data_IF_548691691089
#
_entry.id   IF_548691691089
#
_cell.length_a   1.000
_cell.length_b   1.000
_cell.length_c   1.000
_cell.angle_alpha   90.00
_cell.angle_beta   90.00
_cell.angle_gamma   90.00
#
_symmetry.space_group_name_H-M   'P 1'
#
loop_
_entity.id
_entity.type
_entity.pdbx_description
1 polymer ?
#
# COMPACT_ATOMS: atom_id res chain seq x y z
N UNK A 1 10.80 18.06 41.93
CA UNK A 1 11.60 17.31 40.93
C UNK A 1 11.62 16.04 41.95
N UNK A 2 10.11 15.36 41.36
CA UNK A 2 10.68 14.05 41.42
C UNK A 2 11.22 12.96 40.73
N UNK A 3 12.16 12.12 41.57
CA UNK A 3 13.18 11.24 40.80
C UNK A 3 12.29 10.66 40.12
N UNK A 4 12.43 10.02 38.45
CA UNK A 4 11.56 9.10 38.13
C UNK A 4 11.89 7.81 38.43
N UNK A 5 10.47 6.59 38.77
CA UNK A 5 11.38 5.83 39.00
C UNK A 5 11.51 4.56 37.93
N UNK A 6 12.33 4.23 38.32
CA UNK A 6 12.59 3.25 37.57
C UNK A 6 12.66 1.65 37.82
N UNK A 7 12.07 1.11 36.63
CA UNK A 7 11.99 -0.30 36.72
C UNK A 7 13.23 -1.00 35.92
N UNK A 8 13.46 -2.05 36.87
CA UNK A 8 14.72 -3.12 36.44
C UNK A 8 14.17 -4.24 36.03
N UNK A 9 14.77 -4.87 35.18
CA UNK A 9 14.42 -6.02 34.79
C UNK A 9 15.61 -6.83 34.24
N UNK A 10 15.81 -8.29 34.61
CA UNK A 10 16.74 -9.19 34.45
C UNK A 10 16.73 -9.53 32.20
N UNK A 11 17.78 -9.21 31.32
CA UNK A 11 17.62 -8.84 30.16
C UNK A 11 19.20 -9.45 29.32
N UNK A 12 18.86 -10.60 28.34
CA UNK A 12 19.95 -10.67 27.27
C UNK A 12 20.33 -9.90 26.41
N UNK A 13 21.00 -9.31 25.94
CA UNK A 13 21.35 -8.35 24.81
C UNK A 13 21.46 -9.06 23.98
N UNK A 14 21.31 -9.24 23.11
CA UNK A 14 21.94 -10.02 21.77
C UNK A 14 22.05 -9.40 20.25
N UNK A 15 23.70 -9.52 20.15
CA UNK A 15 24.02 -8.69 19.03
C UNK A 15 23.99 -9.43 17.78
N UNK A 16 22.98 -8.98 16.62
CA UNK A 16 22.59 -9.02 15.35
C UNK A 16 23.80 -8.21 14.12
N UNK A 17 24.43 -8.78 13.15
CA UNK A 17 25.70 -7.92 12.79
C UNK A 17 26.14 -7.42 13.43
N UNK A 18 26.93 -5.82 12.79
CA UNK A 18 27.84 -5.70 13.06
C UNK A 18 27.41 -3.87 14.25
N UNK A 19 26.06 -3.80 14.17
CA UNK A 19 25.01 -2.67 14.79
C UNK A 19 24.18 -2.71 15.37
N UNK A 20 23.48 -4.14 15.50
CA UNK A 20 22.22 -4.34 15.68
C UNK A 20 22.17 -4.51 16.78
N UNK A 21 21.38 -4.54 18.17
CA UNK A 21 21.31 -4.73 19.32
C UNK A 21 19.87 -5.32 19.87
N UNK A 22 19.50 -6.66 20.37
CA UNK A 22 18.28 -6.68 20.52
C UNK A 22 18.24 -7.31 22.51
N UNK A 23 17.23 -6.89 22.92
CA UNK A 23 17.41 -7.51 24.54
C UNK A 23 15.33 -8.38 24.21
N UNK A 24 16.64 -8.89 25.13
CA UNK A 24 15.62 -10.11 25.05
C UNK A 24 14.96 -9.97 26.97
N UNK A 25 13.90 -10.16 27.29
CA UNK A 25 13.72 -9.70 28.34
C UNK A 25 12.19 -10.65 28.71
N UNK A 26 11.44 -10.95 29.98
CA UNK A 26 10.52 -11.04 30.33
C UNK A 26 9.69 -10.37 31.58
N UNK A 27 8.51 -9.39 31.36
CA UNK A 27 7.80 -8.53 32.02
C UNK A 27 6.10 -8.98 32.45
N UNK A 28 5.66 -8.72 33.40
CA UNK A 28 4.50 -8.29 33.40
C UNK A 28 3.72 -7.59 32.02
N UNK A 29 2.86 -8.48 31.58
CA UNK A 29 1.81 -7.65 30.24
C UNK A 29 0.72 -6.54 30.82
N UNK A 30 0.87 -6.85 31.98
CA UNK A 30 0.13 -5.56 33.06
C UNK A 30 0.70 -4.36 33.34
N UNK A 31 2.01 -4.40 33.37
CA UNK A 31 3.23 -3.17 33.83
C UNK A 31 3.45 -2.50 32.41
N UNK A 32 3.44 -3.30 31.59
CA UNK A 32 3.31 -2.88 30.00
C UNK A 32 3.44 -1.33 29.55
N UNK A 33 1.80 -1.07 30.03
CA UNK A 33 1.22 0.24 29.53
C UNK A 33 2.20 1.60 30.61
N UNK A 34 2.63 0.80 31.56
CA UNK A 34 3.03 2.31 32.56
C UNK A 34 4.43 2.98 31.85
N UNK A 35 5.17 2.01 30.67
CA UNK A 35 6.56 2.54 30.36
C UNK A 35 6.29 2.64 28.47
N UNK A 36 5.55 1.79 27.64
CA UNK A 36 5.27 2.08 26.61
C UNK A 36 3.96 1.68 25.92
N UNK A 37 3.99 2.81 24.49
CA UNK A 37 2.41 2.80 23.95
C UNK A 37 1.98 2.54 23.20
N UNK A 38 1.17 2.83 22.34
CA UNK A 38 0.74 1.97 21.36
C UNK A 38 0.50 3.52 20.09
N UNK A 39 1.52 3.91 19.36
CA UNK A 39 1.24 4.99 18.16
C UNK A 39 0.35 4.89 17.63
N UNK A 40 -0.60 6.11 18.02
CA UNK A 40 -2.02 6.23 17.62
C UNK A 40 -1.06 7.24 16.38
N UNK A 41 -0.95 7.12 15.12
CA UNK A 41 -0.55 7.89 13.68
C UNK A 41 -1.55 8.94 13.87
N UNK A 42 -1.20 10.22 15.17
CA UNK A 42 -2.05 11.27 15.12
C UNK A 42 -1.15 12.00 14.32
N UNK A 43 -2.48 12.39 13.10
CA UNK A 43 -2.03 13.46 12.28
C UNK A 43 -2.19 14.63 13.11
N UNK A 44 -1.67 14.90 13.41
CA UNK A 44 -2.29 16.88 14.29
C UNK A 44 -2.38 17.60 13.15
N UNK A 45 -3.70 18.26 13.10
CA UNK A 45 -4.00 18.72 12.26
C UNK A 45 -5.62 18.32 11.57
N UNK A 46 -6.40 18.48 12.13
CA UNK A 46 -8.14 18.59 11.53
C UNK A 46 -8.64 17.42 11.01
N UNK A 47 -9.06 16.16 12.31
CA UNK A 47 -9.94 15.52 12.27
C UNK A 47 -10.02 14.38 13.25
N UNK A 48 -10.18 14.82 14.91
CA UNK A 48 -10.39 13.58 15.43
C UNK A 48 -11.02 12.58 15.29
N UNK A 49 -10.32 11.22 14.75
CA UNK A 49 -11.21 9.86 14.68
C UNK A 49 -11.37 9.80 16.14
N UNK A 50 -12.45 9.94 16.66
CA UNK A 50 -13.05 9.28 17.53
C UNK A 50 -14.10 8.12 17.21
N UNK A 51 -13.60 6.92 16.95
CA UNK A 51 -14.48 5.96 17.33
C UNK A 51 -14.46 4.82 16.23
N UNK A 52 -13.02 4.91 15.87
CA UNK A 52 -12.31 3.57 14.58
C UNK A 52 -12.22 2.23 15.24
N UNK A 53 -13.36 1.53 16.30
CA UNK A 53 -12.66 0.16 16.59
C UNK A 53 -13.66 -0.95 15.63
N UNK A 54 -12.43 -1.40 15.24
CA UNK A 54 -13.22 -2.75 13.88
C UNK A 54 -13.65 -3.97 15.15
N UNK A 55 -14.72 -4.00 14.78
CA UNK A 55 -15.42 -5.31 15.72
C UNK A 55 -14.84 -6.49 15.55
N UNK A 56 -13.90 -6.90 14.07
CA UNK A 56 -12.65 -7.91 14.17
C UNK A 56 -11.71 -7.66 15.11
N UNK A 57 -10.98 -6.70 15.46
CA UNK A 57 -10.39 -6.55 16.60
C UNK A 57 -10.49 -6.87 17.98
N UNK A 58 -11.69 -6.36 18.09
CA UNK A 58 -12.55 -6.40 19.90
C UNK A 58 -12.97 -8.33 19.85
N UNK A 59 -12.93 -8.77 18.83
CA UNK A 59 -13.69 -10.44 18.94
C UNK A 59 -12.28 -11.03 19.06
N UNK A 60 -10.97 -10.47 18.43
CA UNK A 60 -10.06 -11.70 18.63
C UNK A 60 -9.34 -11.30 19.94
N UNK A 61 -9.40 -9.93 20.60
CA UNK A 61 -9.00 -9.73 21.89
C UNK A 61 -9.54 -10.30 22.72
N UNK A 62 -10.86 -10.75 22.39
CA UNK A 62 -11.93 -11.41 23.40
C UNK A 62 -11.48 -13.04 23.60
N UNK A 63 -11.28 -13.28 22.59
CA UNK A 63 -10.62 -14.75 22.35
C UNK A 63 -9.18 -14.74 22.56
N UNK A 64 -8.56 -14.14 22.84
CA UNK A 64 -7.09 -14.44 23.81
C UNK A 64 -7.51 -14.09 24.38
N UNK A 65 -8.14 -13.48 25.28
CA UNK A 65 -8.37 -13.00 26.89
C UNK A 65 -8.96 -13.93 27.48
N UNK A 66 -10.22 -14.67 26.87
CA UNK A 66 -10.66 -16.06 27.24
C UNK A 66 -9.60 -16.77 27.27
N UNK A 67 -9.09 -17.09 26.58
CA UNK A 67 -7.77 -18.08 26.58
C UNK A 67 -6.84 -17.76 27.61
N UNK A 68 -6.61 -16.83 28.10
CA UNK A 68 -5.47 -16.19 29.05
C UNK A 68 -6.07 -16.61 30.48
N UNK A 69 -7.48 -16.49 30.04
CA UNK A 69 -8.46 -16.71 31.69
C UNK A 69 -8.92 -18.41 32.10
N UNK A 70 -7.76 -19.38 31.34
CA UNK A 70 -8.21 -20.73 30.79
C UNK A 70 -7.15 -21.01 32.44
N UNK A 71 -7.64 -22.76 33.23
CA UNK A 71 -6.78 -22.53 34.09
C UNK A 71 -5.11 -22.91 33.65
N UNK A 72 -4.78 -23.14 32.18
CA UNK A 72 -3.12 -23.38 31.72
C UNK A 72 -2.68 -23.19 30.77
N UNK A 73 -2.91 -21.72 30.43
CA UNK A 73 -2.91 -20.12 29.33
C UNK A 73 -1.27 -20.69 28.71
N UNK A 74 -0.97 -20.64 27.54
CA UNK A 74 0.53 -20.52 27.12
C UNK A 74 0.50 -19.89 25.81
N UNK A 75 1.24 -18.22 26.32
CA UNK A 75 1.60 -17.32 25.06
C UNK A 75 3.49 -17.15 24.63
N UNK A 76 3.83 -18.24 24.14
CA UNK A 76 5.27 -18.35 23.68
C UNK A 76 6.15 -17.13 22.98
N UNK A 77 4.75 -16.62 22.24
CA UNK A 77 5.08 -15.79 21.14
C UNK A 77 5.55 -14.10 21.88
N UNK A 78 6.84 -13.84 21.73
CA UNK A 78 7.40 -12.59 22.43
C UNK A 78 6.46 -11.25 21.90
N UNK A 79 6.25 -10.47 22.78
CA UNK A 79 6.09 -8.98 22.32
C UNK A 79 7.31 -8.41 22.10
N UNK A 80 7.34 -7.17 20.69
CA UNK A 80 8.35 -6.13 20.35
C UNK A 80 7.71 -4.86 20.73
N UNK A 81 8.96 -4.27 21.19
CA UNK A 81 8.99 -3.10 21.98
C UNK A 81 10.46 -2.01 20.88
N UNK A 82 9.90 -1.04 20.81
CA UNK A 82 11.38 0.01 20.22
C UNK A 82 11.30 0.72 21.71
N UNK A 83 12.16 0.67 21.89
CA UNK A 83 12.46 1.58 23.15
C UNK A 83 13.17 3.12 22.18
N UNK A 84 13.06 4.55 23.61
CA UNK A 84 14.29 5.35 22.87
C UNK A 84 15.87 5.59 23.77
N UNK A 85 16.35 6.28 23.74
CA UNK A 85 18.01 6.42 24.02
C UNK A 85 17.41 6.76 25.37
N UNK A 86 16.30 6.73 26.33
CA UNK A 86 16.19 7.24 27.90
C UNK A 86 16.42 5.15 28.50
N UNK A 87 16.14 4.38 27.78
CA UNK A 87 16.22 2.90 28.31
C UNK A 87 17.69 2.65 28.05
N UNK A 88 18.28 2.16 29.15
CA UNK A 88 19.76 1.49 29.60
C UNK A 88 19.76 0.36 29.79
N UNK A 89 20.64 -0.16 29.20
CA UNK A 89 21.17 -1.74 29.48
C UNK A 89 22.36 -1.89 30.32
N UNK A 90 22.42 -2.27 31.72
CA UNK A 90 23.73 -2.49 32.59
C UNK A 90 23.91 -4.04 32.45
N UNK A 91 25.74 -3.58 32.20
CA UNK A 91 25.87 -5.61 32.46
C UNK A 91 26.06 -6.07 33.52
N UNK A 92 25.50 -7.45 33.63
CA UNK A 92 25.45 -7.86 34.56
C UNK A 92 27.59 -8.48 34.83
N UNK A 93 27.89 -8.01 36.58
CA UNK A 93 29.38 -8.48 36.64
C UNK A 93 29.12 -9.80 37.36
N UNK A 94 30.15 -10.65 36.41
CA UNK A 94 30.11 -11.64 36.83
C UNK A 94 30.03 -12.87 36.22
N UNK A 95 29.26 -12.20 35.26
CA UNK A 95 28.61 -13.45 34.02
C UNK A 95 29.39 -14.64 33.10
N UNK A 96 29.52 -15.24 33.14
CA UNK A 96 30.01 -16.41 32.38
C UNK A 96 30.11 -15.74 30.93
N UNK A 97 31.53 -15.40 30.15
CA UNK A 97 31.78 -15.15 29.01
C UNK A 97 32.10 -15.98 28.23
N UNK A 98 30.86 -16.31 27.90
CA UNK A 98 30.93 -18.05 27.22
C UNK A 98 30.63 -17.89 25.73
N UNK A 99 30.14 -16.69 25.23
CA UNK A 99 29.58 -16.23 23.78
C UNK A 99 29.53 -14.68 23.70
N UNK A 100 30.20 -14.52 22.41
CA UNK A 100 29.90 -13.13 21.98
C UNK A 100 29.07 -12.17 21.62
N UNK A 101 28.23 -13.28 20.88
CA UNK A 101 26.83 -12.30 20.55
C UNK A 101 26.03 -12.28 21.69
N UNK A 102 25.83 -12.86 22.96
CA UNK A 102 24.93 -12.53 24.36
C UNK A 102 25.49 -12.20 25.20
N UNK A 103 25.18 -11.05 25.87
CA UNK A 103 25.70 -10.73 27.39
C UNK A 103 23.86 -10.98 28.25
N UNK A 104 24.64 -11.29 29.54
CA UNK A 104 23.15 -10.88 30.55
C UNK A 104 23.50 -9.72 31.25
N UNK A 105 22.61 -9.06 31.69
CA UNK A 105 22.46 -7.58 32.22
C UNK A 105 21.33 -7.14 32.97
N UNK A 106 20.68 -6.17 33.08
CA UNK A 106 19.65 -5.42 33.32
C UNK A 106 19.30 -4.84 32.29
N UNK A 107 17.91 -4.52 31.94
CA UNK A 107 17.56 -3.27 31.23
C UNK A 107 16.77 -2.39 32.28
N UNK A 108 17.12 -1.09 32.14
CA UNK A 108 16.49 0.05 32.69
C UNK A 108 15.74 0.99 32.63
N UNK A 109 14.47 0.86 32.49
CA UNK A 109 13.98 1.87 31.78
C UNK A 109 12.98 2.51 32.89
N UNK A 110 13.11 3.81 32.62
CA UNK A 110 12.14 5.00 33.34
C UNK A 110 11.01 5.12 33.07
N UNK A 111 10.32 5.01 34.57
CA UNK A 111 8.78 5.19 34.32
C UNK A 111 8.23 6.37 34.91
N UNK A 112 7.19 7.38 34.23
CA UNK A 112 7.03 8.67 34.95
C UNK A 112 5.81 8.84 34.69
N UNK A 113 4.61 8.97 35.79
CA UNK A 113 3.36 8.69 35.71
C UNK A 113 2.58 10.03 35.49
N UNK A 114 3.66 10.89 34.93
CA UNK A 114 3.00 12.54 34.84
C UNK A 114 2.92 12.85 33.16
N UNK A 115 3.61 11.88 32.26
CA UNK A 115 4.15 12.14 31.08
C UNK A 115 2.77 12.18 29.80
N UNK A 116 2.73 12.48 28.85
CA UNK A 116 1.44 12.00 28.37
C UNK A 116 1.80 10.49 27.40
N UNK A 117 0.79 9.67 27.62
CA UNK A 117 1.06 8.49 26.52
C UNK A 117 1.70 8.27 25.56
N UNK A 118 1.92 9.34 24.63
CA UNK A 118 2.84 9.35 23.65
C UNK A 118 4.36 10.04 23.89
N UNK A 119 4.38 9.85 25.14
CA UNK A 119 5.91 10.80 25.44
C UNK A 119 6.81 9.46 25.89
N UNK A 120 5.88 8.34 26.11
CA UNK A 120 6.32 7.30 26.71
C UNK A 120 7.84 6.64 26.28
N UNK A 121 8.80 5.97 27.02
CA UNK A 121 9.89 5.21 26.36
C UNK A 121 10.18 4.67 25.65
N UNK A 122 9.19 3.48 25.59
CA UNK A 122 8.64 2.27 24.85
C UNK A 122 7.59 2.73 23.51
N UNK A 123 7.87 2.17 22.52
CA UNK A 123 6.98 2.13 21.29
C UNK A 123 6.21 0.61 20.84
N UNK A 124 5.33 0.15 21.45
CA UNK A 124 4.67 -1.46 20.88
C UNK A 124 4.64 -1.83 19.47
N UNK A 125 5.55 -2.21 19.01
CA UNK A 125 5.98 -2.78 17.56
C UNK A 125 5.17 -3.65 17.18
N UNK A 126 4.72 -4.76 18.04
CA UNK A 126 4.12 -5.97 17.82
C UNK A 126 3.27 -6.38 19.05
N UNK A 127 2.72 -7.25 18.90
CA UNK A 127 1.69 -7.71 20.10
C UNK A 127 0.62 -6.56 20.61
N UNK A 128 0.05 -5.91 19.93
CA UNK A 128 -0.74 -5.14 20.65
C UNK A 128 -2.29 -5.47 20.94
N UNK A 129 -3.06 -6.46 20.03
CA UNK A 129 -3.98 -7.22 20.66
C UNK A 129 -3.69 -7.99 21.40
N UNK A 130 -2.32 -8.71 22.18
CA UNK A 130 -2.74 -9.45 23.04
C UNK A 130 -2.16 -8.70 24.21
N UNK A 131 -1.68 -7.89 24.55
CA UNK A 131 -1.26 -6.45 25.45
C UNK A 131 -2.82 -6.40 25.85
N UNK A 132 -3.36 -5.48 24.92
CA UNK A 132 -5.02 -5.93 25.14
C UNK A 132 -5.67 -6.31 25.70
N UNK A 133 -5.42 -7.92 25.58
CA UNK A 133 -6.34 -8.73 26.04
C UNK A 133 -5.94 -9.04 27.55
N UNK A 134 -4.40 -8.78 27.66
CA UNK A 134 -3.63 -9.20 29.20
C UNK A 134 -4.41 -8.21 29.70
N UNK A 135 -4.21 -6.84 29.18
CA UNK A 135 -4.48 -6.11 30.11
C UNK A 135 -6.30 -5.64 30.64
N UNK A 136 -7.11 -6.45 29.63
CA UNK A 136 -8.66 -6.73 29.99
C UNK A 136 -8.70 -7.98 30.63
N UNK A 137 -8.18 -9.10 30.89
CA UNK A 137 -7.89 -10.24 31.47
C UNK A 137 -7.93 -10.08 32.39
N UNK A 138 -9.50 -11.15 33.78
CA UNK A 138 -9.19 -10.94 35.04
C UNK A 138 -7.98 -12.08 35.73
N UNK A 139 -6.78 -11.58 35.11
CA UNK A 139 -5.56 -12.16 35.68
C UNK A 139 -4.83 -11.51 36.81
N UNK A 140 -4.75 -11.63 37.76
CA UNK A 140 -3.33 -10.56 38.82
C UNK A 140 -2.24 -9.99 37.82
N UNK A 141 -1.58 -10.82 37.41
CA UNK A 141 -0.31 -10.98 36.38
C UNK A 141 -0.36 -11.95 35.27
N UNK A 142 0.36 -11.56 34.57
CA UNK A 142 0.50 -12.57 33.35
C UNK A 142 1.78 -12.06 32.24
N UNK A 143 3.26 -12.68 32.68
CA UNK A 143 4.40 -12.53 32.68
C UNK A 143 4.36 -13.21 31.18
N UNK A 144 5.00 -12.13 30.19
CA UNK A 144 5.47 -12.32 29.10
C UNK A 144 6.48 -11.93 28.38
N UNK A 145 6.93 -12.54 27.06
CA UNK A 145 8.52 -12.56 26.37
C UNK A 145 8.30 -11.33 26.00
N UNK A 146 9.43 -10.39 25.58
CA UNK A 146 9.72 -9.10 25.03
C UNK A 146 10.95 -9.36 24.27
N UNK A 147 10.57 -9.01 23.01
CA UNK A 147 12.32 -8.69 22.40
C UNK A 147 11.95 -7.04 22.01
N UNK A 148 13.43 -6.17 22.78
CA UNK A 148 12.90 -5.12 22.34
C UNK A 148 14.31 -4.44 21.76
N UNK A 149 14.38 -3.30 20.94
CA UNK A 149 15.91 -2.69 20.82
C UNK A 149 15.25 -1.42 21.09
N UNK A 150 16.74 -0.52 21.11
CA UNK A 150 16.91 0.67 21.18
C UNK A 150 17.42 1.43 20.27
N UNK A 151 16.69 2.66 19.80
CA UNK A 151 16.78 3.26 18.55
C UNK A 151 16.06 5.08 19.01
N UNK A 152 16.81 5.83 18.71
CA UNK A 152 16.45 7.42 18.31
C UNK A 152 16.15 7.53 17.24
N UNK A 153 16.13 6.71 15.94
CA UNK A 153 15.73 7.18 14.94
C UNK A 153 14.19 6.86 14.30
N UNK A 154 13.16 7.89 14.78
CA UNK A 154 12.17 7.42 14.15
C UNK A 154 11.66 6.74 13.24
N UNK A 155 12.66 6.82 12.04
CA UNK A 155 12.64 5.84 10.36
C UNK A 155 12.85 4.34 10.82
N UNK A 156 14.16 4.11 11.52
CA UNK A 156 14.38 2.64 11.93
C UNK A 156 13.02 2.11 12.97
N UNK A 157 12.62 2.86 13.74
CA UNK A 157 11.31 1.99 14.90
C UNK A 157 10.25 2.24 13.36
N UNK A 158 10.03 2.52 12.79
CA UNK A 158 8.76 2.66 11.65
C UNK A 158 9.05 1.63 10.69
N UNK A 159 10.55 1.59 9.74
CA UNK A 159 11.11 0.41 9.39
C UNK A 159 10.59 -1.09 10.14
N UNK A 160 11.24 -1.37 11.69
CA UNK A 160 11.20 -2.24 12.15
C UNK A 160 9.74 -2.79 12.60
N UNK A 161 8.56 -1.73 12.41
CA UNK A 161 7.27 -1.56 12.30
C UNK A 161 6.83 -2.44 11.19
N UNK A 162 7.15 -2.55 10.07
CA UNK A 162 6.78 -3.14 8.77
C UNK A 162 7.62 -4.42 9.01
N UNK A 163 8.47 -4.32 8.97
CA UNK A 163 9.26 -5.57 8.70
C UNK A 163 8.77 -7.01 9.93
N UNK A 164 8.28 -6.63 11.29
CA UNK A 164 8.55 -7.56 12.16
C UNK A 164 6.51 -7.86 11.73
N UNK A 165 5.74 -6.93 11.53
CA UNK A 165 3.95 -6.95 11.26
C UNK A 165 4.07 -7.43 9.48
N UNK A 166 5.43 -8.23 9.18
CA UNK A 166 4.94 -8.34 7.49
C UNK A 166 4.74 -9.85 7.93
N UNK A 167 4.85 -10.45 9.13
CA UNK A 167 4.52 -11.83 8.90
C UNK A 167 3.27 -12.18 9.25
N UNK A 168 2.15 -10.91 9.37
CA UNK A 168 0.94 -11.13 9.64
C UNK A 168 0.39 -10.01 8.84
N UNK A 169 -0.96 -9.88 7.63
CA UNK A 169 -0.76 -8.92 6.76
C UNK A 169 -1.24 -7.66 7.50
N UNK A 170 -0.67 -6.62 7.14
CA UNK A 170 -0.77 -4.92 7.59
C UNK A 170 -1.41 -5.28 6.18
N UNK A 171 -3.10 -4.08 6.35
CA UNK A 171 -3.85 -4.31 5.24
C UNK A 171 -2.97 -3.91 4.14
N UNK A 172 -2.65 -4.74 2.59
CA UNK A 172 -2.35 -4.63 1.38
C UNK A 172 -2.05 -2.94 1.41
N UNK A 173 -3.29 -2.28 1.36
CA UNK A 173 -3.33 -0.63 1.11
C UNK A 173 -2.41 0.25 1.79
N UNK A 174 -2.32 -0.28 3.08
CA UNK A 174 -1.68 0.40 4.06
C UNK A 174 0.16 0.06 4.21
N UNK A 175 0.72 -1.26 3.69
CA UNK A 175 1.68 -1.04 2.99
C UNK A 175 1.73 -0.50 1.79
N UNK A 176 1.35 -0.76 0.93
CA UNK A 176 1.48 0.44 -0.62
C UNK A 176 1.73 1.55 -0.40
N UNK A 177 0.79 2.26 0.78
CA UNK A 177 1.11 3.66 0.96
C UNK A 177 2.36 4.27 1.59
N UNK A 178 2.76 2.74 2.56
CA UNK A 178 3.98 3.32 3.01
C UNK A 178 5.25 3.06 2.12
N UNK A 179 5.13 2.24 1.38
CA UNK A 179 6.37 1.43 0.36
C UNK A 179 7.47 2.83 -0.13
N UNK A 180 6.76 3.15 -0.29
CA UNK A 180 7.57 4.70 -1.30
C UNK A 180 8.63 5.43 -0.19
N UNK A 181 8.60 5.55 0.79
CA UNK A 181 8.61 6.15 2.29
C UNK A 181 9.82 4.99 2.47
N UNK A 182 10.49 3.87 2.41
CA UNK A 182 11.39 2.75 2.66
C UNK A 182 12.38 3.13 1.90
N UNK A 183 13.79 2.95 2.14
CA UNK A 183 14.79 2.98 2.02
C UNK A 183 14.99 1.19 2.25
N UNK A 184 14.64 0.27 2.83
CA UNK A 184 15.17 -1.06 3.52
C UNK A 184 15.61 -1.98 2.07
N UNK A 185 16.05 -3.02 2.31
CA UNK A 185 16.38 -4.07 1.30
C UNK A 185 14.89 -4.89 1.27
N UNK A 186 13.51 -4.37 0.87
CA UNK A 186 12.46 -5.53 0.90
C UNK A 186 12.94 -6.41 -0.07
N UNK A 187 11.51 -7.81 0.69
CA UNK A 187 11.24 -8.85 -0.33
C UNK A 187 10.96 -8.38 -1.92
N UNK A 188 11.78 -9.35 -2.87
CA UNK A 188 11.70 -8.57 -4.57
C UNK A 188 10.16 -8.37 -4.72
N UNK A 189 8.91 -9.23 -4.30
CA UNK A 189 8.14 -8.73 -4.36
C UNK A 189 7.34 -7.33 -4.10
N UNK A 190 7.55 -7.00 -2.91
CA UNK A 190 7.83 -5.45 -2.45
C UNK A 190 8.55 -4.61 -3.43
N UNK A 191 9.47 -4.47 -2.87
CA UNK A 191 10.62 -3.57 -4.04
C UNK A 191 9.79 -3.49 -5.04
N UNK A 192 9.28 -4.71 -5.96
CA UNK A 192 8.58 -4.60 -7.33
C UNK A 192 7.47 -3.45 -7.50
N UNK A 193 6.85 -3.53 -6.18
CA UNK A 193 5.52 -2.61 -6.17
C UNK A 193 5.72 -0.97 -5.51
N UNK A 194 7.04 -0.94 -4.78
CA UNK A 194 7.99 0.38 -4.74
C UNK A 194 7.23 1.25 -5.91
N UNK A 195 7.93 1.10 -6.68
CA UNK A 195 7.56 2.14 -8.18
C UNK A 195 6.44 1.85 -8.31
N UNK A 196 5.65 1.55 -8.30
CA UNK A 196 4.10 1.82 -8.72
C UNK A 196 3.11 2.34 -7.96
N UNK A 197 3.78 1.84 -6.35
CA UNK A 197 2.78 2.57 -5.02
C UNK A 197 3.36 4.03 -5.21
N UNK A 198 4.35 4.53 -5.80
CA UNK A 198 4.82 5.84 -5.48
C UNK A 198 3.77 6.73 -6.37
N UNK A 199 3.92 6.69 -7.71
CA UNK A 199 3.35 6.95 -8.79
C UNK A 199 1.64 7.05 -8.56
N UNK A 200 1.47 5.82 -7.60
CA UNK A 200 -0.08 5.50 -7.64
C UNK A 200 -0.33 6.84 -6.42
N UNK A 201 0.28 6.83 -5.20
CA UNK A 201 0.33 8.35 -4.41
C UNK A 201 0.01 9.66 -5.65
N UNK A 202 1.13 9.88 -5.96
CA UNK A 202 1.32 11.28 -6.69
C UNK A 202 0.04 11.54 -7.72
N UNK A 203 -0.79 10.25 -8.45
CA UNK A 203 -2.09 10.31 -9.44
C UNK A 203 -3.04 10.71 -8.06
N UNK A 204 -3.15 10.43 -6.79
CA UNK A 204 -3.95 10.73 -6.07
C UNK A 204 -3.67 12.10 -5.09
N UNK A 205 -2.79 13.01 -5.13
CA UNK A 205 -2.73 13.66 -4.43
C UNK A 205 -2.72 15.34 -5.45
N UNK A 206 -1.64 14.88 -6.27
CA UNK A 206 -1.42 16.53 -7.07
C UNK A 206 -2.57 16.75 -7.58
N UNK A 207 -3.11 18.14 -7.33
CA UNK A 207 -3.84 19.11 -8.05
C UNK A 207 -4.56 18.72 -9.33
N UNK A 208 -3.44 18.84 -10.44
CA UNK A 208 -4.59 18.32 -11.61
C UNK A 208 -4.71 16.76 -12.05
N UNK A 209 -4.26 16.27 -11.50
CA UNK A 209 -4.80 14.78 -11.35
C UNK A 209 -5.80 14.28 -11.83
N UNK A 210 -6.69 13.93 -13.17
CA UNK A 210 -8.14 13.52 -12.91
C UNK A 210 -8.05 12.66 -12.01
N UNK A 211 -7.87 11.55 -11.30
CA UNK A 211 -7.76 11.12 -9.87
C UNK A 211 -7.67 11.27 -8.79
N UNK A 212 -6.92 12.68 -8.52
CA UNK A 212 -7.10 13.19 -7.07
C UNK A 212 -8.23 12.64 -6.24
N UNK A 213 -8.17 12.09 -5.04
CA UNK A 213 -8.87 11.60 -4.14
C UNK A 213 -10.04 10.49 -4.65
N UNK A 214 -9.67 10.26 -5.82
CA UNK A 214 -10.55 9.16 -6.28
C UNK A 214 -10.13 7.26 -6.20
N UNK A 215 -8.68 6.98 -5.53
CA UNK A 215 -8.22 6.24 -5.70
C UNK A 215 -8.30 6.12 -4.11
N UNK A 216 -8.43 4.81 -3.76
CA UNK A 216 -8.82 4.35 -2.28
C UNK A 216 -7.77 3.61 -1.85
N UNK A 217 -7.13 4.50 -1.00
CA UNK A 217 -6.38 4.13 -0.12
C UNK A 217 -6.66 4.66 1.40
N UNK A 218 -5.73 3.70 2.51
CA UNK A 218 -6.07 4.04 3.85
C UNK A 218 -6.43 5.71 4.39
N UNK A 219 -5.54 6.39 3.26
CA UNK A 219 -5.73 8.07 3.85
C UNK A 219 -6.51 8.85 2.90
N UNK A 220 -7.14 8.35 1.85
CA UNK A 220 -8.09 8.61 0.92
C UNK A 220 -9.70 7.29 1.17
N UNK A 221 -10.37 7.31 2.14
CA UNK A 221 -10.95 6.17 2.47
C UNK A 221 -12.16 6.40 1.37
N UNK A 222 -12.46 7.52 0.79
CA UNK A 222 -13.82 7.64 0.14
C UNK A 222 -13.61 7.90 -1.25
N UNK A 223 -12.23 7.38 -1.79
CA UNK A 223 -11.79 6.90 -2.93
C UNK A 223 -12.49 5.86 -3.60
N UNK A 224 -13.33 6.08 -5.01
CA UNK A 224 -14.08 4.73 -5.65
C UNK A 224 -13.44 3.87 -6.56
N UNK A 225 -12.06 3.92 -6.49
CA UNK A 225 -11.37 3.51 -7.71
C UNK A 225 -10.53 2.70 -6.54
N UNK A 226 -10.76 1.06 -6.56
CA UNK A 226 -9.61 0.35 -5.86
C UNK A 226 -8.37 0.92 -5.81
N UNK A 227 -7.24 0.96 -5.01
CA UNK A 227 -5.64 0.99 -4.97
C UNK A 227 -5.33 -0.28 -5.90
N UNK A 228 -5.52 -1.24 -5.58
CA UNK A 228 -5.14 -2.00 -6.15
C UNK A 228 -4.98 -2.63 -8.03
N UNK A 229 -6.41 -2.30 -8.29
CA UNK A 229 -6.60 -1.90 -10.01
C UNK A 229 -5.90 -0.94 -10.51
N UNK A 230 -5.70 0.64 -9.79
CA UNK A 230 -4.48 1.05 -10.26
C UNK A 230 -2.69 0.60 -10.44
N UNK A 231 -2.24 -0.11 -9.07
CA UNK A 231 -1.40 -0.63 -8.99
C UNK A 231 -1.48 -2.03 -10.07
N UNK A 232 -2.22 -2.88 -10.39
CA UNK A 232 -2.03 -3.81 -11.48
C UNK A 232 -1.82 -3.35 -12.82
N UNK A 233 -2.82 -2.14 -13.20
CA UNK A 233 -2.57 -1.53 -14.57
C UNK A 233 -0.94 -0.69 -14.45
N UNK A 234 -1.09 -0.22 -13.63
CA UNK A 234 0.92 0.64 -13.68
C UNK A 234 1.80 -0.99 -13.82
N UNK A 235 1.33 -1.52 -12.75
CA UNK A 235 2.30 -2.93 -12.80
C UNK A 235 2.54 -3.12 -14.26
N UNK A 236 1.55 -3.82 -14.95
CA UNK A 236 1.43 -3.97 -16.24
C UNK A 236 2.08 -3.00 -17.66
N UNK A 237 1.67 -1.83 -17.24
CA UNK A 237 2.61 -1.27 -18.13
C UNK A 237 3.90 -0.53 -18.02
N UNK A 238 4.42 -0.60 -17.01
CA UNK A 238 5.87 -0.51 -16.57
C UNK A 238 6.63 -1.84 -16.81
N UNK A 239 5.85 -2.69 -16.94
CA UNK A 239 6.22 -4.11 -17.39
C UNK A 239 6.59 -4.35 -19.02
N UNK A 240 5.73 -3.75 -19.57
CA UNK A 240 5.48 -4.14 -21.19
C UNK A 240 5.19 -3.10 -21.85
N UNK A 241 4.63 -2.06 -21.40
CA UNK A 241 3.19 -0.67 -21.89
C UNK A 241 4.24 0.22 -22.14
N UNK A 242 3.64 1.20 -22.34
CA UNK A 242 4.53 2.81 -22.70
C UNK A 242 5.01 3.24 -21.33
N UNK A 243 4.82 2.96 -20.83
CA UNK A 243 5.49 3.43 -19.31
C UNK A 243 7.06 2.57 -18.79
N UNK A 244 7.29 1.60 -19.98
CA UNK A 244 8.39 0.74 -19.59
C UNK A 244 9.26 2.12 -20.40
N UNK A 245 8.90 2.56 -21.12
CA UNK A 245 10.22 3.35 -21.97
C UNK A 245 10.34 4.86 -21.17
N UNK A 246 9.53 4.80 -20.25
CA UNK A 246 10.18 5.95 -19.52
C UNK A 246 11.24 5.26 -17.49
N UNK A 247 10.87 4.19 -17.47
CA UNK A 247 11.21 3.82 -16.52
C UNK A 247 12.53 3.55 -15.49
N UNK A 248 13.50 3.57 -16.89
CA UNK A 248 14.61 3.53 -17.03
C UNK A 248 15.79 5.01 -17.45
N UNK A 249 16.03 5.84 -16.61
CA UNK A 249 16.86 6.60 -16.83
C UNK A 249 18.37 6.36 -16.75
N UNK A 250 19.49 7.56 -17.13
CA UNK A 250 20.56 7.06 -17.12
C UNK A 250 21.57 7.03 -15.64
N UNK A 251 20.45 7.73 -14.73
CA UNK A 251 20.67 7.37 -13.21
C UNK A 251 19.95 6.48 -12.44
N UNK A 252 18.96 5.84 -13.06
CA UNK A 252 18.32 4.92 -12.35
C UNK A 252 17.28 4.92 -11.98
N UNK A 253 16.53 6.24 -11.69
CA UNK A 253 15.32 6.63 -11.36
C UNK A 253 14.36 6.95 -12.38
N UNK A 254 13.75 6.68 -12.97
CA UNK A 254 12.67 6.63 -14.27
C UNK A 254 12.08 8.27 -13.92
N UNK A 255 11.83 8.12 -15.25
CA UNK A 255 11.43 9.48 -15.73
C UNK A 255 9.88 9.80 -14.66
N UNK A 256 10.12 10.34 -13.72
CA UNK A 256 8.41 10.29 -13.09
C UNK A 256 7.82 11.33 -13.88
N UNK A 257 7.95 12.36 -13.74
CA UNK A 257 7.36 13.52 -14.78
C UNK A 257 6.91 12.89 -16.27
N UNK A 258 7.80 12.46 -16.60
CA UNK A 258 6.84 11.92 -18.54
C UNK A 258 6.13 10.78 -18.23
N UNK A 259 6.31 9.38 -17.16
CA UNK A 259 5.20 8.49 -16.33
C UNK A 259 4.09 9.38 -15.97
N UNK A 260 4.08 10.49 -15.38
CA UNK A 260 3.05 11.32 -15.02
C UNK A 260 2.53 12.31 -15.41
N UNK A 261 3.14 12.56 -16.73
CA UNK A 261 2.41 12.89 -17.66
C UNK A 261 1.22 12.14 -18.94
N UNK A 262 1.85 11.38 -19.38
CA UNK A 262 1.36 10.42 -19.47
C UNK A 262 -0.28 9.57 -19.33
N UNK A 263 -0.03 9.04 -17.79
CA UNK A 263 -0.98 8.58 -17.02
C UNK A 263 -2.20 9.73 -17.05
N UNK A 264 -1.49 11.19 -16.41
CA UNK A 264 -2.96 12.70 -16.11
C UNK A 264 -3.30 12.59 -17.56
N UNK A 265 -2.58 12.94 -19.20
CA UNK A 265 -2.88 12.90 -20.43
C UNK A 265 -4.48 12.00 -20.17
N UNK A 266 -3.86 10.42 -20.34
CA UNK A 266 -4.75 9.56 -20.79
C UNK A 266 -5.75 9.39 -19.90
N UNK A 267 -5.81 9.39 -18.68
CA UNK A 267 -7.12 9.45 -17.62
C UNK A 267 -8.42 10.89 -17.53
N UNK A 268 -7.32 11.87 -18.28
CA UNK A 268 -7.87 13.73 -18.35
C UNK A 268 -8.46 13.10 -19.67
N UNK A 269 -8.11 12.37 -20.88
CA UNK A 269 -8.63 11.86 -21.91
C UNK A 269 -10.12 11.13 -21.47
N UNK A 270 -10.00 9.97 -20.70
CA UNK A 270 -10.92 8.91 -20.23
C UNK A 270 -12.38 10.05 -19.63
N UNK A 271 -11.87 11.07 -18.42
CA UNK A 271 -12.90 11.45 -18.03
C UNK A 271 -13.22 12.25 -18.75
N UNK A 272 -12.72 12.86 -20.39
CA UNK A 272 -13.96 14.16 -21.05
C UNK A 272 -14.47 13.01 -21.92
N UNK A 273 -14.24 11.99 -22.44
CA UNK A 273 -14.72 11.35 -23.49
C UNK A 273 -16.01 9.82 -22.91
N UNK A 274 -15.14 9.99 -21.53
CA UNK A 274 -16.80 8.70 -20.84
C UNK A 274 -17.00 9.38 -19.87
N UNK A 275 -17.32 10.96 -19.13
CA UNK A 275 -17.75 11.27 -18.48
C UNK A 275 -18.84 11.48 -17.51
N UNK A 276 -19.99 10.55 -18.63
CA UNK A 276 -21.35 10.08 -17.88
C UNK A 276 -20.67 8.81 -16.77
N UNK A 277 -19.78 7.87 -17.18
CA UNK A 277 -19.54 7.07 -16.76
C UNK A 277 -18.58 7.16 -15.51
N UNK A 278 -17.62 7.92 -16.21
CA UNK A 278 -16.67 8.37 -14.89
C UNK A 278 -17.22 9.17 -13.81
N UNK A 279 -18.46 9.87 -13.72
CA UNK A 279 -18.84 10.47 -12.72
C UNK A 279 -19.95 9.15 -11.66
N UNK A 280 -19.99 8.51 -12.16
CA UNK A 280 -20.91 6.80 -11.69
C UNK A 280 -19.89 5.94 -10.90
N UNK A 281 -20.21 5.57 -9.39
CA UNK A 281 -19.28 4.83 -8.88
C UNK A 281 -19.46 3.26 -9.16
N UNK A 282 -18.41 2.42 -8.42
CA UNK A 282 -18.28 0.98 -9.76
C UNK A 282 -19.38 0.17 -9.74
N UNK A 283 -20.36 0.29 -8.63
CA UNK A 283 -21.74 -0.15 -8.70
C UNK A 283 -22.65 0.22 -10.14
N UNK A 284 -22.31 1.42 -10.30
CA UNK A 284 -22.81 1.78 -11.86
C UNK A 284 -21.88 2.06 -13.13
N UNK A 285 -21.04 1.98 -12.67
CA UNK A 285 -20.12 1.62 -13.69
C UNK A 285 -18.74 1.21 -13.81
N UNK A 286 -18.68 0.41 -14.95
CA UNK A 286 -17.37 -0.83 -15.25
C UNK A 286 -16.52 -0.07 -15.40
N UNK A 287 -16.40 1.22 -16.08
CA UNK A 287 -14.63 2.10 -16.33
C UNK A 287 -14.62 2.36 -15.07
N UNK A 288 -15.25 2.59 -13.82
CA UNK A 288 -14.16 2.85 -12.51
C UNK A 288 -14.07 1.61 -11.78
N UNK A 289 -14.63 0.33 -12.55
CA UNK A 289 -14.34 -0.77 -11.50
C UNK A 289 -12.97 -1.20 -12.29
N UNK A 290 -12.73 -2.20 -11.27
CA UNK A 290 -11.02 -3.05 -11.56
C UNK A 290 -11.21 -3.35 -12.97
N UNK A 291 -11.62 -4.15 -13.41
CA UNK A 291 -11.65 -4.93 -14.89
C UNK A 291 -11.55 -3.66 -15.82
N UNK A 292 -12.30 -3.02 -15.98
CA UNK A 292 -11.86 -1.25 -16.45
C UNK A 292 -10.62 -0.64 -16.73
N UNK A 293 -10.61 -0.16 -15.27
CA UNK A 293 -9.49 0.38 -14.80
C UNK A 293 -8.10 -0.23 -15.53
N UNK A 294 -8.08 -1.35 -15.57
CA UNK A 294 -6.47 -2.29 -16.37
C UNK A 294 -7.10 -2.65 -17.47
N UNK A 295 -8.37 -3.02 -18.00
CA UNK A 295 -8.27 -2.76 -19.58
C UNK A 295 -8.51 -1.84 -20.39
N UNK A 296 -8.40 -0.42 -19.37
CA UNK A 296 -8.06 0.94 -20.16
C UNK A 296 -6.52 0.82 -20.18
N UNK A 297 -6.15 0.73 -18.93
CA UNK A 297 -4.65 0.51 -19.06
C UNK A 297 -3.43 -0.11 -20.38
N UNK A 298 -4.42 -1.41 -21.05
CA UNK A 298 -3.82 -1.46 -22.12
C UNK A 298 -4.13 -0.86 -23.34
N UNK A 299 -5.24 -0.57 -23.33
CA UNK A 299 -5.96 0.68 -24.73
C UNK A 299 -4.54 2.05 -24.87
N UNK A 300 -4.72 2.86 -22.99
CA UNK A 300 -3.73 3.47 -22.68
C UNK A 300 -2.00 2.86 -23.86
N UNK A 301 -1.87 1.94 -23.16
CA UNK A 301 -0.44 1.33 -24.41
C UNK A 301 -0.61 1.12 -25.74
N UNK A 302 -1.73 0.41 -25.89
CA UNK A 302 -1.95 0.49 -27.22
C UNK A 302 -2.59 1.34 -28.44
N UNK A 303 -2.70 2.83 -27.83
CA UNK A 303 -3.02 4.33 -28.14
C UNK A 303 -1.45 5.35 -28.34
N UNK A 304 -0.62 5.11 -27.08
CA UNK A 304 0.64 5.37 -27.23
C UNK A 304 1.55 4.75 -28.04
N UNK A 305 1.56 3.21 -28.35
CA UNK A 305 2.15 3.10 -29.32
C UNK A 305 1.83 3.60 -30.89
N UNK A 306 0.76 3.59 -30.89
CA UNK A 306 0.30 4.13 -32.56
C UNK A 306 1.22 5.36 -32.17
N UNK A 307 1.02 6.13 -31.53
CA UNK A 307 1.68 7.77 -31.43
C UNK A 307 2.75 7.58 -30.82
N UNK A 308 3.43 6.54 -31.12
CA UNK A 308 5.22 5.97 -30.74
C UNK A 308 6.21 7.39 -31.33
N UNK A 309 5.82 8.04 -32.19
CA UNK A 309 6.46 9.29 -32.64
C UNK A 309 6.60 10.91 -31.95
N UNK A 310 5.37 10.56 -31.13
CA UNK A 310 5.38 11.78 -30.07
C UNK A 310 5.84 11.04 -28.51
N UNK A 311 6.84 11.50 -28.12
CA UNK A 311 6.95 11.26 -26.89
C UNK A 311 6.38 11.30 -25.86
N UNK A 312 5.22 11.91 -25.65
CA UNK A 312 3.95 11.83 -24.70
C UNK A 312 3.19 12.36 -25.30
N UNK A 313 1.66 11.23 -26.11
CA UNK A 313 0.67 11.87 -26.40
C UNK A 313 0.03 12.89 -25.51
N UNK A 314 -0.56 13.64 -26.18
CA UNK A 314 -1.38 14.70 -25.11
C UNK A 314 -2.46 14.50 -24.80
N UNK A 315 -3.33 14.71 -24.04
CA UNK A 315 -4.96 14.64 -23.54
C UNK A 315 -5.92 14.54 -25.13
N UNK A 316 -5.13 15.55 -25.55
CA UNK A 316 -6.10 15.22 -26.96
C UNK A 316 -6.11 14.45 -27.83
N UNK A 317 -4.73 14.06 -28.26
CA UNK A 317 -4.53 12.94 -28.91
C UNK A 317 -5.32 11.58 -28.56
N UNK A 318 -5.32 11.25 -27.10
CA UNK A 318 -5.55 10.54 -26.03
C UNK A 318 -7.41 10.15 -26.25
N UNK A 319 -7.77 10.95 -26.58
CA UNK A 319 -9.18 12.01 -26.63
C UNK A 319 -10.12 11.27 -28.02
N UNK A 320 -9.04 12.21 -28.84
CA UNK A 320 -9.49 11.61 -30.48
C UNK A 320 -9.38 10.35 -30.81
N UNK A 321 -8.42 8.87 -30.16
CA UNK A 321 -8.28 8.15 -30.34
C UNK A 321 -9.37 7.30 -29.29
N UNK A 322 -9.56 7.47 -28.49
CA UNK A 322 -10.94 7.15 -27.69
C UNK A 322 -12.35 7.62 -28.32
N UNK A 323 -12.60 8.53 -28.60
CA UNK A 323 -13.59 9.28 -29.09
C UNK A 323 -14.76 8.00 -29.75
N UNK A 324 -13.96 7.34 -30.70
CA UNK A 324 -14.57 6.26 -31.71
C UNK A 324 -15.22 5.07 -30.92
N UNK A 325 -14.66 4.86 -30.04
CA UNK A 325 -15.00 3.65 -28.91
C UNK A 325 -16.13 3.98 -28.13
N UNK A 326 -16.55 4.91 -27.55
CA UNK A 326 -17.81 5.83 -26.97
C UNK A 326 -19.05 5.04 -27.22
N UNK A 327 -19.01 4.80 -28.54
CA UNK A 327 -20.46 3.89 -29.05
C UNK A 327 -20.97 2.59 -29.10
N UNK A 328 -18.87 1.60 -28.59
CA UNK A 328 -19.03 0.47 -28.35
C UNK A 328 -18.99 -0.20 -27.45
N UNK A 329 -18.21 0.96 -26.26
CA UNK A 329 -18.41 0.81 -25.02
C UNK A 329 -19.57 0.69 -24.17
N UNK A 330 -19.67 -0.37 -23.20
CA UNK A 330 -21.16 -0.60 -22.47
C UNK A 330 -20.53 -0.44 -20.90
N UNK A 331 -20.14 0.80 -20.48
CA UNK A 331 -19.81 0.86 -19.53
C UNK A 331 -21.05 0.90 -18.15
N UNK A 332 -21.90 1.11 -18.62
CA UNK A 332 -23.04 1.75 -17.58
C UNK A 332 -24.36 0.83 -17.90
N UNK A 333 -24.32 0.66 -19.48
CA UNK A 333 -26.02 -0.17 -19.59
C UNK A 333 -25.49 -0.97 -21.08
N UNK A 334 -26.68 -1.73 -21.17
CA UNK A 334 -26.72 -2.64 -22.97
C UNK A 334 -25.69 -3.83 -22.43
N UNK A 335 -25.32 -4.27 -23.58
CA UNK A 335 -24.70 -5.98 -23.40
C UNK A 335 -23.78 -6.07 -24.20
N UNK A 336 -22.29 -6.11 -23.81
CA UNK A 336 -21.02 -6.62 -24.36
C UNK A 336 -21.27 -7.95 -25.04
N UNK A 337 -20.77 -7.77 -26.47
CA UNK A 337 -20.87 -8.71 -27.55
C UNK A 337 -19.46 -9.24 -27.69
N UNK A 338 -18.77 -10.16 -26.92
CA UNK A 338 -17.90 -10.58 -27.19
C UNK A 338 -17.26 -12.04 -27.99
N UNK A 339 -18.36 -11.12 -29.51
CA UNK A 339 -18.46 -12.43 -30.52
C UNK A 339 -19.59 -13.99 -30.25
N UNK A 340 -19.30 -14.88 -31.46
CA UNK A 340 -20.82 -15.44 -31.05
C UNK A 340 -21.41 -16.27 -30.13
N UNK A 341 -23.00 -16.29 -29.88
CA UNK A 341 -22.81 -16.56 -28.25
C UNK A 341 -22.22 -16.32 -26.98
N UNK A 342 -21.66 -14.95 -27.07
CA UNK A 342 -20.52 -14.60 -26.09
C UNK A 342 -21.45 -12.85 -25.48
N UNK A 343 -22.65 -12.86 -25.22
CA UNK A 343 -22.94 -12.25 -25.20
C UNK A 343 -22.83 -11.83 -23.15
N UNK A 344 -22.60 -10.41 -22.45
CA UNK A 344 -22.98 -10.29 -21.60
C UNK A 344 -23.37 -9.24 -21.05
N UNK A 345 -24.28 -9.14 -19.98
CA UNK A 345 -24.55 -7.53 -19.70
C UNK A 345 -23.47 -6.90 -19.17
N UNK A 346 -23.67 -5.57 -19.50
CA UNK A 346 -22.58 -4.73 -19.03
C UNK A 346 -22.59 -4.88 -17.79
N UNK A 347 -22.76 -5.27 -16.20
CA UNK A 347 -22.50 -5.33 -15.70
C UNK A 347 -22.19 -6.74 -14.97
N UNK A 348 -21.68 -7.45 -16.03
CA UNK A 348 -21.27 -8.62 -15.37
C UNK A 348 -20.50 -9.27 -15.51
N UNK A 349 -18.90 -8.14 -15.82
CA UNK A 349 -17.76 -8.19 -16.07
C UNK A 349 -16.91 -7.65 -14.25
N UNK A 350 -16.72 -8.85 -13.90
CA UNK A 350 -16.11 -9.29 -12.62
C UNK A 350 -14.57 -8.73 -12.64
N UNK A 351 -13.90 -8.68 -11.55
CA UNK A 351 -12.63 -8.35 -11.29
C UNK A 351 -11.54 -9.62 -11.41
N UNK A 352 -11.97 -10.49 -12.21
CA UNK A 352 -11.19 -11.58 -12.26
C UNK A 352 -10.24 -11.59 -13.95
N UNK A 353 -9.33 -12.51 -13.63
CA UNK A 353 -7.98 -12.46 -14.46
C UNK A 353 -8.65 -12.84 -16.14
N UNK A 354 -9.41 -13.59 -15.97
CA UNK A 354 -10.60 -13.84 -17.30
C UNK A 354 -11.51 -13.01 -17.92
N UNK A 355 -12.70 -12.24 -17.31
CA UNK A 355 -13.02 -10.91 -17.36
C UNK A 355 -12.28 -10.16 -18.10
N UNK A 356 -11.14 -9.39 -17.04
CA UNK A 356 -10.12 -8.27 -17.70
C UNK A 356 -9.97 -8.44 -19.03
N UNK A 357 -9.04 -9.68 -19.44
CA UNK A 357 -8.09 -10.50 -20.50
C UNK A 357 -9.95 -10.41 -21.64
N UNK A 358 -10.60 -10.72 -21.29
CA UNK A 358 -11.37 -10.30 -22.45
C UNK A 358 -11.76 -8.99 -22.64
N UNK A 359 -12.18 -8.28 -21.78
CA UNK A 359 -12.87 -6.94 -21.72
C UNK A 359 -11.38 -6.11 -22.19
N UNK A 360 -10.25 -6.58 -22.08
CA UNK A 360 -8.94 -5.68 -22.95
C UNK A 360 -8.70 -6.15 -24.02
N UNK A 361 -8.97 -7.15 -24.66
CA UNK A 361 -9.01 -7.71 -26.43
C UNK A 361 -9.96 -7.02 -26.91
N UNK A 362 -11.63 -7.05 -26.37
CA UNK A 362 -12.51 -6.52 -27.11
C UNK A 362 -12.25 -5.00 -27.43
N UNK A 363 -12.02 -4.68 -26.03
CA UNK A 363 -11.48 -2.84 -26.55
C UNK A 363 -10.35 -2.27 -27.55
N UNK A 364 -9.37 -3.35 -27.51
CA UNK A 364 -8.34 -3.54 -28.17
C UNK A 364 -8.22 -3.86 -29.73
N UNK A 365 -9.24 -4.99 -30.18
CA UNK A 365 -10.22 -5.27 -30.96
C UNK A 365 -10.83 -4.29 -31.98
N UNK A 366 -11.68 -3.69 -31.10
CA UNK A 366 -12.54 -2.65 -31.55
C UNK A 366 -11.31 -1.11 -31.96
N UNK A 367 -10.74 -1.04 -30.92
CA UNK A 367 -9.49 0.29 -31.53
C UNK A 367 -9.10 -0.16 -32.67
N UNK A 368 -8.54 -1.77 -32.93
CA UNK A 368 -7.98 -1.66 -34.14
C UNK A 368 -8.87 -1.10 -35.98
N UNK A 369 -10.41 -1.79 -34.97
CA UNK A 369 -10.86 -1.87 -35.98
C UNK A 369 -11.92 -0.55 -36.70
N UNK A 370 -11.86 0.39 -35.92
CA UNK A 370 -12.55 1.62 -35.59
C UNK A 370 -11.54 2.72 -35.72
N UNK A 371 -10.25 2.43 -35.45
CA UNK A 371 -9.17 4.05 -35.27
C UNK A 371 -8.24 3.54 -36.36
N UNK A 372 -7.66 2.38 -36.48
CA UNK A 372 -6.51 1.64 -36.73
C UNK A 372 -6.79 1.70 -38.40
N UNK A 373 -7.23 0.75 -38.99
CA UNK A 373 -7.77 0.33 -40.19
C UNK A 373 -8.49 1.44 -40.90
N UNK A 374 -9.67 2.11 -40.30
CA UNK A 374 -9.71 3.36 -40.85
C UNK A 374 -9.31 4.30 -41.49
N UNK A 375 -7.88 4.69 -40.58
CA UNK A 375 -7.04 6.05 -41.05
C UNK A 375 -5.83 5.48 -42.43
N UNK A 376 -6.22 4.03 -41.91
CA UNK A 376 -5.16 3.11 -42.94
C UNK A 376 -5.83 3.36 -44.46
N UNK A 377 -6.91 3.29 -44.53
CA UNK A 377 -8.10 3.41 -45.66
C UNK A 377 -7.83 4.36 -46.50
N UNK A 378 -8.11 5.38 -45.30
CA UNK A 378 -8.20 6.80 -45.63
C UNK A 378 -6.90 7.67 -46.59
N UNK A 379 -6.04 7.04 -46.02
CA UNK A 379 -4.31 7.26 -46.56
C UNK A 379 -4.07 6.36 -47.93
N UNK A 380 -4.71 5.21 -48.01
CA UNK A 380 -4.88 4.79 -49.12
C UNK A 380 -5.82 5.32 -50.39
N UNK A 381 -7.13 5.63 -49.75
CA UNK A 381 -7.66 6.54 -50.76
C UNK A 381 -7.26 7.94 -51.36
N UNK A 382 -6.32 8.77 -49.87
CA UNK A 382 -5.96 10.06 -50.70
C UNK A 382 -4.74 9.53 -51.66
N UNK A 383 -3.85 8.81 -51.07
CA UNK A 383 -2.62 8.20 -51.94
C UNK A 383 -3.07 7.93 -53.64
N UNK A 384 -4.63 6.87 -54.28
CA UNK A 384 -4.98 6.95 -55.37
C UNK A 384 -5.21 7.90 -56.01
N UNK A 385 -6.29 8.81 -55.19
CA UNK A 385 -6.81 10.63 -55.93
C UNK A 385 -5.35 10.92 -56.15
N UNK A 386 -4.05 11.22 -55.53
CA UNK A 386 -2.91 11.49 -56.16
C UNK A 386 -1.95 11.02 -57.06
N UNK A 387 -2.54 9.84 -57.44
CA UNK A 387 -2.28 8.63 -58.45
C UNK A 387 -2.78 9.20 -60.04
N UNK A 388 -4.08 9.76 -59.76
CA UNK A 388 -5.03 10.42 -61.09
C UNK A 388 -4.97 11.77 -61.24
N UNK A 389 -3.97 12.21 -60.60
CA UNK A 389 -3.70 13.60 -61.09
C UNK A 389 -2.56 13.87 -62.24
N UNK A 390 -2.19 12.83 -62.25
CA UNK A 390 -0.59 12.90 -63.10
C UNK A 390 -0.84 11.80 -64.74
#
# INVERSE_FOLDING_TARGET
>A
MTNPKEIRIPAIQVRQGTKRLIYSFAVDGKLVPSFATVSRIRRSGAHQLDGYQRPEVLSHIAEIRNYIETEAPMVPNAIVIAFDDRVRFELSTGAPNGIDYAKVGTLIIPVDDTIDETEKPGFIVDGQQRLAAIREANVESFPVCVSAFITSDMKEQTEQFILVNSTKPLPKGLIYELLPHTQATLPVLLQRRRFPAYLLNLLNHEEDSPLKGRIQTPTTPNGDIKDNSILKMLENSLSDGVLYRFRYTADGAGDVDKITAVLQNFWGAVREVFSEAWNLPPRRSRLVHGAGIIALGFLMDAIAERHRKVAIPTQVIFAEDLLPLKEVCRWTDGYWDFGPGRQRKWNEIQNTTKDIQVLANYLLIQYKSLVWNQESKAIKERANEQSFLF
#
